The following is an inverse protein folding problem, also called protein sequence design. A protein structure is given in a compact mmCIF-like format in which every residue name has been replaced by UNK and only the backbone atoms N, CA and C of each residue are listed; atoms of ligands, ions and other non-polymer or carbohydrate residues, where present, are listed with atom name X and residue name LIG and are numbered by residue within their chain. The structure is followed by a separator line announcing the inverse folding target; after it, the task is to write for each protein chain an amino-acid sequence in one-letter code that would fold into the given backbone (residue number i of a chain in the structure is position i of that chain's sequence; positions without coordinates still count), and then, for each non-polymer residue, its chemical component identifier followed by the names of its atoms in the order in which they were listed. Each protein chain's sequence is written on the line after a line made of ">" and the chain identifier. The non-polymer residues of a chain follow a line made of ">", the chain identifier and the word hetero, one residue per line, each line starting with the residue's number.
data_IF_481841388692
#
_entry.id   IF_481841388692
#
_cell.length_a   1.000
_cell.length_b   1.000
_cell.length_c   1.000
_cell.angle_alpha   90.00
_cell.angle_beta   90.00
_cell.angle_gamma   90.00
#
_symmetry.space_group_name_H-M   'P 1'
#
loop_
_entity.id
_entity.type
_entity.pdbx_description
1 polymer ?
#
# COMPACT_ATOMS: atom_id res chain seq x y z
N UNK A 1 -58.99 -46.26 36.91
CA UNK A 1 -57.45 -46.50 37.03
C UNK A 1 -57.48 -46.83 35.54
N UNK A 2 -56.86 -45.40 34.75
CA UNK A 2 -56.18 -45.50 33.66
C UNK A 2 -54.94 -44.07 33.73
N UNK A 3 -53.44 -43.85 34.10
CA UNK A 3 -52.93 -42.70 34.24
C UNK A 3 -51.96 -42.61 32.92
N UNK A 4 -52.82 -41.64 31.83
CA UNK A 4 -51.83 -41.25 31.25
C UNK A 4 -51.06 -40.44 31.13
N UNK A 5 -49.70 -41.01 31.57
CA UNK A 5 -48.55 -40.48 32.03
C UNK A 5 -47.25 -40.29 31.13
N UNK A 6 -47.17 -41.65 30.03
CA UNK A 6 -45.89 -42.02 29.79
C UNK A 6 -45.43 -42.07 28.36
N UNK A 7 -46.18 -41.12 27.51
CA UNK A 7 -45.83 -40.71 26.28
C UNK A 7 -45.42 -39.35 25.73
N UNK A 8 -45.54 -38.52 26.57
CA UNK A 8 -45.20 -37.00 26.74
C UNK A 8 -43.77 -36.78 26.88
N UNK A 9 -43.08 -37.75 27.95
CA UNK A 9 -41.93 -37.62 28.12
C UNK A 9 -40.45 -38.00 27.10
N UNK A 10 -40.74 -39.10 26.38
CA UNK A 10 -39.79 -39.46 24.98
C UNK A 10 -39.76 -38.13 24.09
N UNK A 11 -41.23 -37.21 23.39
CA UNK A 11 -40.67 -36.16 22.90
C UNK A 11 -40.00 -34.37 23.33
N UNK A 12 -40.30 -34.62 24.18
CA UNK A 12 -39.61 -33.56 25.32
C UNK A 12 -38.08 -34.23 25.09
N UNK A 13 -37.47 -34.99 25.41
CA UNK A 13 -35.67 -35.26 25.83
C UNK A 13 -35.17 -35.18 24.30
N UNK A 14 -36.26 -35.49 22.89
CA UNK A 14 -35.69 -35.38 21.68
C UNK A 14 -35.52 -34.11 21.16
N UNK A 15 -36.58 -33.19 21.49
CA UNK A 15 -36.52 -31.73 21.43
C UNK A 15 -34.82 -31.36 22.15
N UNK A 16 -34.91 -31.11 23.32
CA UNK A 16 -33.65 -30.70 24.13
C UNK A 16 -32.33 -31.33 23.55
N UNK A 17 -32.61 -32.28 23.23
CA UNK A 17 -31.06 -32.79 22.43
C UNK A 17 -30.57 -31.99 20.85
N UNK A 18 -31.55 -31.97 20.16
CA UNK A 18 -31.88 -30.80 18.86
C UNK A 18 -31.59 -29.82 19.03
N UNK A 19 -31.76 -29.24 20.31
CA UNK A 19 -31.90 -27.36 20.17
C UNK A 19 -30.60 -27.21 20.84
N UNK A 20 -29.60 -27.88 21.15
CA UNK A 20 -28.40 -27.30 21.34
C UNK A 20 -26.97 -27.56 20.46
N UNK A 21 -27.83 -27.96 19.38
CA UNK A 21 -27.03 -28.47 18.11
C UNK A 21 -26.61 -26.39 17.14
N UNK A 22 -27.09 -25.84 17.27
CA UNK A 22 -27.22 -25.11 16.40
C UNK A 22 -26.98 -23.40 17.02
N UNK A 23 -25.72 -23.38 17.95
CA UNK A 23 -25.06 -22.39 18.29
C UNK A 23 -24.31 -22.21 17.47
N UNK A 24 -24.19 -22.48 15.94
CA UNK A 24 -22.90 -21.89 14.91
C UNK A 24 -22.48 -20.40 15.82
N UNK A 25 -21.51 -20.31 16.30
CA UNK A 25 -20.94 -18.75 16.95
C UNK A 25 -20.32 -18.75 15.32
N UNK A 26 -21.42 -17.82 14.13
CA UNK A 26 -19.99 -17.33 13.15
C UNK A 26 -19.12 -16.90 13.68
N UNK A 27 -18.49 -17.25 13.86
CA UNK A 27 -16.76 -16.48 14.09
C UNK A 27 -16.61 -15.54 12.92
N UNK A 28 -17.17 -14.12 13.41
CA UNK A 28 -16.91 -13.27 12.50
C UNK A 28 -15.61 -13.45 11.41
N UNK A 29 -15.59 -12.82 10.41
CA UNK A 29 -14.35 -13.20 9.31
C UNK A 29 -13.34 -12.15 10.14
N UNK A 30 -11.89 -12.71 10.97
CA UNK A 30 -11.00 -11.68 11.75
C UNK A 30 -10.77 -10.53 10.87
N UNK A 31 -11.69 -9.53 11.44
CA UNK A 31 -10.70 -7.70 11.23
C UNK A 31 -9.49 -8.05 10.55
N UNK A 32 -9.48 -6.92 8.79
CA UNK A 32 -8.17 -7.13 8.18
C UNK A 32 -7.59 -5.82 7.81
N UNK A 33 -6.40 -5.12 8.11
CA UNK A 33 -5.92 -4.07 7.62
C UNK A 33 -5.17 -3.92 6.31
N UNK A 34 -4.99 -3.60 5.80
CA UNK A 34 -4.37 -3.37 4.34
C UNK A 34 -3.43 -1.92 4.56
N UNK A 35 -2.04 -2.35 4.12
CA UNK A 35 -1.39 -0.70 4.83
C UNK A 35 -0.23 -0.35 3.42
N UNK A 36 -0.58 0.89 3.20
CA UNK A 36 0.34 1.31 2.31
C UNK A 36 1.00 2.71 2.71
N UNK A 37 2.73 2.27 2.23
CA UNK A 37 3.54 3.58 2.78
C UNK A 37 3.73 4.50 1.06
N UNK A 38 3.20 5.48 1.25
CA UNK A 38 3.27 6.67 -0.05
C UNK A 38 4.45 7.09 0.28
N UNK A 39 4.93 7.96 -1.01
CA UNK A 39 6.27 8.95 -0.93
C UNK A 39 7.95 8.55 -0.67
N UNK A 40 8.14 6.92 -1.11
CA UNK A 40 9.54 6.40 -0.75
C UNK A 40 10.43 7.18 -1.92
N UNK A 41 11.12 7.13 -2.09
CA UNK A 41 12.51 7.52 -3.48
C UNK A 41 12.81 9.00 -3.10
N UNK A 42 12.66 9.48 -2.25
CA UNK A 42 14.12 10.40 -1.64
C UNK A 42 14.88 10.20 -0.49
N UNK A 43 13.90 9.56 0.32
CA UNK A 43 14.56 9.29 1.81
C UNK A 43 15.55 7.90 1.56
N UNK A 44 16.39 7.53 1.61
CA UNK A 44 17.20 6.23 1.77
C UNK A 44 16.34 5.51 2.84
N UNK A 45 16.48 6.05 4.28
CA UNK A 45 16.93 5.96 5.72
C UNK A 45 15.42 5.54 5.83
N UNK A 46 14.62 6.67 5.32
CA UNK A 46 12.86 6.04 6.01
C UNK A 46 12.46 5.22 4.98
N UNK A 47 12.88 5.22 3.81
CA UNK A 47 12.32 4.18 2.84
C UNK A 47 12.84 2.72 2.99
N UNK A 48 13.89 2.59 3.71
CA UNK A 48 14.65 1.57 4.65
C UNK A 48 14.07 0.83 5.63
N UNK A 49 13.37 1.80 6.29
CA UNK A 49 12.54 1.22 7.57
C UNK A 49 10.87 0.75 7.59
N UNK A 50 10.27 1.89 6.18
CA UNK A 50 8.56 1.12 5.74
C UNK A 50 9.05 -0.48 5.19
N UNK A 51 9.91 -0.42 4.29
CA UNK A 51 10.26 -2.09 3.90
C UNK A 51 10.91 -2.96 4.91
N UNK A 52 11.42 -2.32 6.26
CA UNK A 52 10.96 -3.54 7.52
C UNK A 52 10.16 -3.39 8.31
N UNK A 53 9.20 -2.60 7.83
CA UNK A 53 7.76 -2.94 9.08
C UNK A 53 7.42 -4.78 8.92
N UNK A 54 7.03 -5.00 9.87
CA UNK A 54 6.25 -6.36 9.76
C UNK A 54 4.75 -6.41 9.16
N UNK A 55 4.74 -7.36 8.83
CA UNK A 55 3.37 -7.63 7.94
C UNK A 55 3.74 -7.32 6.49
N UNK A 56 2.26 -7.50 5.60
CA UNK A 56 2.47 -7.26 4.03
C UNK A 56 2.12 -5.82 3.58
N UNK A 57 3.15 -5.00 3.81
CA UNK A 57 3.15 -2.96 3.85
C UNK A 57 3.19 -3.63 2.28
N UNK A 58 2.23 -2.82 1.28
CA UNK A 58 2.55 -1.93 0.44
C UNK A 58 3.35 -0.77 0.25
N UNK A 59 4.03 -1.05 -0.60
CA UNK A 59 5.40 0.62 -0.88
C UNK A 59 4.90 1.20 -1.86
N UNK A 60 4.89 2.40 -1.99
CA UNK A 60 4.63 3.15 -3.24
C UNK A 60 5.46 4.30 -3.61
N UNK A 61 6.22 3.77 -5.17
CA UNK A 61 7.40 4.89 -4.84
C UNK A 61 7.45 6.07 -5.74
N UNK A 62 7.70 7.20 -5.61
CA UNK A 62 7.95 8.21 -6.69
C UNK A 62 8.66 7.99 -8.13
N UNK A 63 8.31 7.88 -8.76
CA UNK A 63 9.32 7.83 -10.33
C UNK A 63 10.47 8.91 -10.15
N UNK A 64 11.44 8.22 -10.77
CA UNK A 64 13.03 9.24 -11.31
C UNK A 64 13.30 10.02 -9.91
N UNK A 65 13.12 9.48 -8.76
CA UNK A 65 13.88 10.05 -7.48
C UNK A 65 15.65 9.07 -7.56
N UNK A 66 16.37 9.63 -6.51
CA UNK A 66 17.57 9.49 -6.43
C UNK A 66 17.71 7.69 -5.71
N UNK A 67 16.65 7.05 -4.82
CA UNK A 67 16.72 5.65 -4.71
C UNK A 67 15.46 4.77 -4.65
N UNK A 68 14.36 5.46 -5.73
CA UNK A 68 13.35 5.01 -6.78
C UNK A 68 13.81 3.64 -6.69
N UNK A 69 14.87 3.16 -8.11
CA UNK A 69 14.94 1.76 -8.09
C UNK A 69 15.75 0.83 -7.27
N UNK A 70 16.58 1.27 -6.39
CA UNK A 70 17.50 0.77 -4.93
C UNK A 70 16.29 0.21 -4.29
N UNK A 71 15.20 0.77 -3.77
CA UNK A 71 14.06 1.01 -2.69
C UNK A 71 13.34 0.02 -3.48
N UNK A 72 12.43 0.14 -4.33
CA UNK A 72 11.98 -0.59 -5.74
C UNK A 72 12.50 -2.48 -5.71
N UNK A 73 13.50 -2.68 -5.97
CA UNK A 73 14.76 -3.98 -5.60
C UNK A 73 14.67 -4.33 -4.12
N UNK A 74 14.91 -3.47 -3.47
CA UNK A 74 14.87 -4.05 -1.87
C UNK A 74 13.78 -4.58 -1.51
N UNK A 75 12.54 -3.69 -1.83
CA UNK A 75 11.15 -4.09 -1.21
C UNK A 75 10.56 -5.59 -2.05
N UNK A 76 10.99 -6.11 -3.20
CA UNK A 76 10.97 -6.65 -3.91
C UNK A 76 11.34 -8.12 -3.29
N UNK A 77 12.59 -8.04 -3.42
CA UNK A 77 13.60 -9.21 -2.23
C UNK A 77 13.12 -9.23 -1.42
N UNK A 78 12.65 -8.57 0.08
CA UNK A 78 11.97 -8.51 1.32
C UNK A 78 10.46 -9.42 0.88
N UNK A 79 10.07 -9.22 -0.18
CA UNK A 79 8.15 -9.89 -0.13
C UNK A 79 7.45 -9.06 -0.16
N UNK A 80 7.84 -7.32 0.04
CA UNK A 80 6.93 -6.40 -0.09
C UNK A 80 6.14 -6.50 -1.84
N UNK A 81 5.14 -5.97 -1.89
CA UNK A 81 4.17 -5.94 -2.85
C UNK A 81 4.73 -4.14 -3.07
N UNK A 82 4.96 -3.47 -4.85
CA UNK A 82 6.04 -2.36 -4.83
C UNK A 82 4.71 -2.02 -5.73
N UNK A 83 4.84 -0.59 -5.61
CA UNK A 83 3.48 -0.13 -6.85
C UNK A 83 4.48 1.34 -7.14
N UNK A 84 3.93 1.88 -8.24
CA UNK A 84 4.12 3.15 -8.94
C UNK A 84 3.46 4.15 -7.88
N UNK A 85 4.34 5.34 -7.23
CA UNK A 85 3.26 7.09 -6.63
C UNK A 85 3.34 7.30 -7.68
N UNK A 86 2.34 7.69 -8.79
CA UNK A 86 2.09 8.65 -10.09
C UNK A 86 1.98 9.90 -9.47
N UNK A 87 3.24 10.86 -9.97
CA UNK A 87 2.83 12.09 -9.82
C UNK A 87 1.98 12.83 -10.79
N UNK A 88 0.70 13.66 -10.44
CA UNK A 88 -0.42 13.97 -10.77
C UNK A 88 -0.87 15.39 -10.29
N UNK A 89 -0.81 16.51 -11.24
CA UNK A 89 -1.29 17.97 -10.85
C UNK A 89 -2.45 17.61 -9.26
N UNK A 90 -2.19 18.75 -9.03
CA UNK A 90 -3.89 19.53 -8.03
C UNK A 90 -4.07 20.78 -8.15
N UNK A 91 -5.27 21.07 -7.70
CA UNK A 91 -5.91 21.98 -7.34
C UNK A 91 -4.86 23.43 -6.70
N UNK A 92 -3.87 23.25 -6.31
CA UNK A 92 -3.02 24.28 -5.28
C UNK A 92 -2.20 24.70 -6.46
N UNK A 93 -1.78 23.61 -7.18
CA UNK A 93 -0.75 24.18 -8.63
C UNK A 93 0.96 23.73 -8.23
N UNK A 94 1.26 22.71 -6.69
CA UNK A 94 2.01 22.51 -6.28
C UNK A 94 2.79 21.62 -7.37
N UNK A 95 4.01 21.94 -7.59
CA UNK A 95 4.72 20.77 -8.44
C UNK A 95 4.76 19.56 -7.76
N UNK A 96 3.92 18.27 -8.14
CA UNK A 96 3.83 17.24 -7.74
C UNK A 96 5.83 16.02 -8.31
N UNK A 97 6.41 17.16 -8.74
CA UNK A 97 7.99 16.51 -9.15
C UNK A 97 8.08 15.79 -10.70
N UNK A 98 8.81 14.99 -11.12
CA UNK A 98 9.28 14.20 -12.62
C UNK A 98 8.45 13.91 -12.55
N UNK A 99 8.00 13.40 -13.80
CA UNK A 99 6.53 12.44 -14.32
C UNK A 99 5.52 12.99 -14.22
N UNK A 100 5.14 14.19 -13.81
CA UNK A 100 4.08 14.49 -13.40
C UNK A 100 3.32 14.29 -14.34
N UNK A 101 1.82 13.65 -14.34
CA UNK A 101 0.87 13.95 -15.25
C UNK A 101 -0.30 14.82 -15.25
N UNK A 102 -0.67 15.56 -16.11
CA UNK A 102 -1.66 16.62 -16.25
C UNK A 102 -2.80 16.92 -17.30
N UNK A 103 -3.69 17.51 -17.13
CA UNK A 103 -4.81 17.63 -17.99
C UNK A 103 -4.24 18.38 -19.25
N UNK A 104 -3.77 19.13 -19.05
CA UNK A 104 -2.64 20.02 -20.60
C UNK A 104 -1.82 19.05 -21.30
N UNK A 105 -1.79 17.83 -20.93
CA UNK A 105 -0.65 17.42 -22.22
C UNK A 105 -1.69 16.20 -22.83
N UNK A 106 -1.75 16.54 -23.93
CA UNK A 106 -1.90 15.56 -24.86
C UNK A 106 -2.06 13.63 -24.55
N UNK A 107 -2.61 13.30 -25.51
CA UNK A 107 -2.52 12.09 -25.33
C UNK A 107 -1.29 10.95 -25.57
N UNK A 108 -0.37 11.56 -26.20
CA UNK A 108 0.40 10.77 -26.54
C UNK A 108 1.66 11.41 -25.39
N UNK A 109 1.91 12.34 -24.78
CA UNK A 109 2.49 12.86 -23.69
C UNK A 109 2.57 12.30 -22.64
N UNK A 110 1.13 12.46 -22.26
CA UNK A 110 0.43 11.98 -21.11
C UNK A 110 1.11 10.32 -21.16
N UNK A 111 1.15 9.50 -22.01
CA UNK A 111 0.98 7.80 -21.74
C UNK A 111 2.52 7.62 -22.16
N UNK A 112 2.88 8.56 -23.29
CA UNK A 112 4.86 8.55 -22.63
C UNK A 112 5.62 8.80 -21.25
N UNK A 113 5.15 9.64 -20.64
CA UNK A 113 5.14 10.41 -19.14
C UNK A 113 5.00 9.18 -18.28
N UNK A 114 3.40 8.39 -18.49
CA UNK A 114 2.77 7.24 -17.62
C UNK A 114 3.81 5.91 -17.66
N UNK A 115 4.12 5.85 -18.95
CA UNK A 115 4.98 4.22 -19.77
C UNK A 115 6.79 4.29 -19.16
N UNK A 116 7.08 5.57 -19.09
CA UNK A 116 8.28 5.73 -18.67
C UNK A 116 8.52 6.00 -17.05
N UNK A 117 7.39 6.55 -16.10
CA UNK A 117 7.04 6.58 -14.69
C UNK A 117 7.24 5.18 -13.83
N UNK A 118 6.01 4.37 -14.54
CA UNK A 118 6.11 2.27 -14.42
C UNK A 118 7.68 1.87 -14.45
N UNK A 119 8.22 2.31 -16.28
CA UNK A 119 9.22 1.87 -16.51
C UNK A 119 10.88 1.90 -15.76
N UNK A 120 10.70 2.88 -14.52
CA UNK A 120 10.88 3.33 -13.39
C UNK A 120 11.37 2.87 -12.34
N UNK A 121 10.11 1.96 -12.24
CA UNK A 121 9.84 1.32 -11.05
C UNK A 121 9.98 -0.31 -10.83
N UNK A 122 11.26 -1.05 -10.59
CA UNK A 122 11.42 -2.35 -11.41
C UNK A 122 10.28 -3.15 -10.21
N UNK A 123 9.14 -4.33 -10.67
CA UNK A 123 8.33 -5.02 -9.98
C UNK A 123 7.75 -4.71 -9.69
N UNK A 124 6.77 -2.92 -10.09
CA UNK A 124 5.73 -2.45 -9.64
C UNK A 124 4.56 -3.52 -9.95
N UNK A 125 3.59 -3.77 -9.06
CA UNK A 125 2.09 -4.66 -9.01
C UNK A 125 1.12 -3.77 -9.45
N UNK A 126 1.00 -2.46 -9.11
CA UNK A 126 0.16 -1.28 -8.94
C UNK A 126 0.30 -0.36 -9.20
N UNK A 127 -0.14 0.80 -9.57
CA UNK A 127 -0.12 2.32 -8.85
C UNK A 127 -1.42 2.86 -8.54
N UNK A 128 -0.62 4.14 -7.58
CA UNK A 128 -1.59 5.08 -7.02
C UNK A 128 -1.42 6.11 -7.23
N UNK A 129 -2.20 7.70 -6.70
CA UNK A 129 -1.87 9.07 -7.31
C UNK A 129 -1.35 9.70 -6.19
N UNK A 130 0.09 10.22 -6.20
CA UNK A 130 0.58 11.29 -5.85
C UNK A 130 -0.07 12.47 -6.12
N UNK A 131 -0.07 13.13 -4.94
CA UNK A 131 -1.20 13.97 -5.39
C UNK A 131 -2.45 13.87 -5.80
N UNK A 132 -2.31 14.32 -6.91
CA UNK A 132 -3.77 14.61 -8.40
C UNK A 132 -5.27 15.04 -7.87
N UNK A 133 -5.40 16.03 -7.00
CA UNK A 133 -6.92 16.63 -6.58
C UNK A 133 -7.19 17.46 -7.30
N UNK A 134 -6.80 17.57 -8.66
CA UNK A 134 -6.81 18.14 -10.25
C UNK A 134 -7.25 16.71 -11.18
N UNK A 135 -6.50 16.24 -11.52
CA UNK A 135 -6.23 15.29 -12.43
C UNK A 135 -6.78 14.31 -12.04
N UNK A 136 -7.44 13.55 -11.27
CA UNK A 136 -8.15 12.82 -10.16
C UNK A 136 -9.72 12.86 -10.74
N UNK A 137 -10.17 14.33 -11.06
CA UNK A 137 -11.43 14.59 -11.59
C UNK A 137 -11.44 14.60 -13.13
N UNK A 138 -10.35 14.41 -13.99
CA UNK A 138 -11.09 14.45 -15.26
C UNK A 138 -11.24 12.56 -15.67
N UNK A 139 -12.47 12.73 -16.13
CA UNK A 139 -12.65 11.33 -16.60
C UNK A 139 -11.75 10.96 -17.77
N UNK A 140 -11.39 11.77 -18.71
CA UNK A 140 -10.56 11.35 -19.70
C UNK A 140 -9.24 10.92 -19.62
N UNK A 141 -8.50 11.77 -18.68
CA UNK A 141 -7.28 11.56 -18.55
C UNK A 141 -7.38 10.20 -17.83
N UNK A 142 -7.97 9.98 -16.71
CA UNK A 142 -8.30 8.73 -15.68
C UNK A 142 -8.46 7.53 -16.10
N UNK A 143 -9.24 7.75 -17.85
CA UNK A 143 -9.07 6.27 -18.74
C UNK A 143 -7.59 6.07 -19.35
N UNK A 144 -7.13 6.72 -19.74
CA UNK A 144 -5.89 6.84 -19.87
C UNK A 144 -5.06 6.14 -19.19
N UNK A 145 -5.03 6.53 -17.73
CA UNK A 145 -4.20 5.87 -16.87
C UNK A 145 -4.80 4.63 -16.79
N UNK A 146 -5.97 4.43 -16.87
CA UNK A 146 -6.74 2.70 -16.37
C UNK A 146 -6.15 2.04 -17.69
N UNK A 147 -5.96 2.46 -19.28
CA UNK A 147 -5.47 1.99 -20.36
C UNK A 147 -4.17 0.94 -20.15
N UNK A 148 -3.62 2.20 -19.40
CA UNK A 148 -1.92 1.36 -19.46
C UNK A 148 -2.07 1.19 -18.43
N UNK A 149 -2.69 0.96 -17.47
CA UNK A 149 -2.95 -0.15 -16.26
C UNK A 149 -3.25 -1.61 -16.45
N UNK A 150 -4.66 -1.52 -17.02
CA UNK A 150 -5.35 -3.14 -17.90
C UNK A 150 -3.92 -3.65 -18.39
N UNK A 151 -3.28 -2.54 -19.49
CA UNK A 151 -2.39 -3.08 -20.60
C UNK A 151 -1.41 -4.11 -19.79
N UNK A 152 -1.26 -3.49 -18.69
CA UNK A 152 0.12 -4.11 -17.71
C UNK A 152 -0.49 -4.89 -16.43
N UNK A 153 -1.75 -5.17 -16.64
CA UNK A 153 -2.32 -6.24 -15.54
C UNK A 153 -1.91 -5.78 -14.04
N UNK A 154 -1.73 -4.59 -14.01
CA UNK A 154 -1.75 -3.67 -12.98
C UNK A 154 -2.97 -3.38 -11.91
N UNK A 155 -2.96 -3.62 -10.67
CA UNK A 155 -4.45 -3.02 -9.80
C UNK A 155 -3.99 -1.12 -10.02
N UNK A 156 -4.83 -0.45 -9.20
CA UNK A 156 -4.94 1.21 -9.01
C UNK A 156 -5.47 0.79 -7.66
N UNK A 157 -5.10 1.83 -6.62
CA UNK A 157 -5.24 2.39 -5.45
C UNK A 157 -5.58 3.77 -5.99
N UNK A 158 -6.76 4.13 -5.16
CA UNK A 158 -7.11 5.39 -5.49
C UNK A 158 -6.99 6.23 -3.67
N UNK A 159 -6.12 7.17 -4.17
CA UNK A 159 -5.64 8.09 -3.11
C UNK A 159 -6.38 8.92 -2.24
N UNK A 160 -7.50 9.01 -3.04
CA UNK A 160 -8.64 10.22 -2.96
C UNK A 160 -8.48 10.63 -1.94
N UNK A 161 -7.55 11.82 -2.58
CA UNK A 161 -6.58 13.18 -2.75
C UNK A 161 -8.53 14.78 -2.56
N UNK A 162 -9.40 13.75 -3.41
CA UNK A 162 -10.44 14.68 -3.39
C UNK A 162 -11.39 14.04 -3.32
N UNK A 163 -13.09 14.58 -2.96
CA UNK A 163 -13.88 14.01 -2.66
C UNK A 163 -14.99 13.51 -4.13
N UNK A 164 -13.98 14.64 -5.39
CA UNK A 164 -14.47 14.34 -6.70
C UNK A 164 -14.04 13.46 -7.56
N UNK A 165 -12.92 12.77 -6.79
CA UNK A 165 -12.48 11.72 -7.70
C UNK A 165 -13.13 10.49 -8.79
N UNK A 166 -12.95 10.12 -9.40
CA UNK A 166 -13.14 9.67 -10.66
C UNK A 166 -12.33 8.20 -10.66
N UNK A 167 -11.56 8.06 -10.24
CA UNK A 167 -10.04 7.53 -10.30
C UNK A 167 -10.94 5.58 -9.79
N UNK A 168 -11.84 5.41 -9.22
CA UNK A 168 -11.81 4.38 -8.45
C UNK A 168 -13.14 3.72 -9.71
N UNK A 169 -13.94 5.09 -10.09
CA UNK A 169 -15.23 4.73 -10.92
C UNK A 169 -14.91 4.26 -12.39
N UNK A 170 -13.46 5.09 -12.57
CA UNK A 170 -12.75 4.30 -14.52
C UNK A 170 -11.96 3.48 -14.35
N UNK A 171 -11.46 3.24 -13.14
CA UNK A 171 -10.57 1.66 -12.89
C UNK A 171 -12.21 0.56 -12.91
N UNK A 172 -12.94 0.87 -12.48
CA UNK A 172 -14.09 -0.13 -12.37
C UNK A 172 -14.83 -0.57 -13.95
N UNK A 173 -14.61 0.72 -14.16
CA UNK A 173 -15.38 0.74 -15.88
C UNK A 173 -14.15 0.07 -17.38
N UNK A 174 -12.70 0.23 -16.09
CA UNK A 174 -11.74 -0.68 -17.77
C UNK A 174 -11.73 -1.82 -16.81
N UNK A 175 -11.89 -2.86 -15.98
CA UNK A 175 -12.09 -3.63 -15.60
C UNK A 175 -10.60 -3.88 -14.72
N UNK A 176 -9.91 -2.56 -14.44
CA UNK A 176 -8.59 -2.57 -13.43
C UNK A 176 -9.09 -3.06 -11.85
N UNK A 177 -8.49 -3.98 -11.36
CA UNK A 177 -8.78 -4.12 -9.94
C UNK A 177 -8.32 -2.98 -9.06
N UNK A 178 -9.52 -2.29 -8.08
CA UNK A 178 -9.35 -1.24 -7.65
C UNK A 178 -9.50 -1.12 -5.88
N UNK A 179 -8.49 -0.72 -4.78
CA UNK A 179 -9.27 -0.38 -3.97
C UNK A 179 -9.01 1.51 -3.78
N UNK A 180 -9.76 1.83 -2.36
CA UNK A 180 -9.82 2.88 -2.26
C UNK A 180 -9.07 3.50 -1.28
N UNK A 181 -8.27 4.50 -0.89
CA UNK A 181 -8.23 4.50 0.69
C UNK A 181 -9.48 4.98 1.40
N UNK A 182 -9.16 4.60 2.71
CA UNK A 182 -10.39 4.71 3.96
C UNK A 182 -9.76 5.76 4.69
N UNK A 183 -8.34 5.50 5.24
CA UNK A 183 -7.83 6.87 6.36
C UNK A 183 -6.39 7.28 5.97
N UNK A 184 -6.38 8.40 6.28
CA UNK A 184 -4.72 8.48 5.93
C UNK A 184 -4.31 8.75 7.67
N UNK A 185 -3.23 8.19 8.09
CA UNK A 185 -2.28 7.89 9.22
C UNK A 185 -1.28 8.86 9.73
N UNK A 186 -1.68 10.00 8.79
CA UNK A 186 -0.61 11.20 9.36
C UNK A 186 -0.62 12.27 8.63
N UNK A 187 -1.93 12.68 8.50
CA UNK A 187 -1.86 14.34 7.96
C UNK A 187 -1.66 15.33 8.56
N UNK A 188 -1.78 14.96 10.20
CA UNK A 188 -1.22 15.70 11.41
C UNK A 188 0.26 14.62 11.90
N UNK A 189 1.73 15.68 11.75
CA UNK A 189 2.49 14.68 11.91
C UNK A 189 3.23 14.33 13.31
N UNK A 190 2.41 14.53 13.67
CA UNK A 190 3.01 14.07 15.69
C UNK A 190 2.59 12.75 16.11
N UNK A 191 3.40 11.99 17.55
CA UNK A 191 3.18 11.21 17.43
C UNK A 191 1.70 11.17 18.55
N UNK A 192 1.33 11.65 19.03
CA UNK A 192 -0.63 11.93 19.14
C UNK A 192 -1.12 11.53 17.87
N UNK A 193 -1.16 12.55 17.01
CA UNK A 193 -2.21 12.27 15.78
C UNK A 193 -2.27 11.15 15.22
N UNK A 194 -1.10 10.24 14.98
CA UNK A 194 -0.24 9.03 14.28
C UNK A 194 -1.36 8.31 15.22
N UNK A 195 -0.73 8.28 16.35
CA UNK A 195 -1.47 6.77 17.55
C UNK A 195 -3.13 6.89 17.30
N UNK A 196 -3.69 8.36 17.48
CA UNK A 196 -4.87 8.51 16.88
C UNK A 196 -5.48 8.00 15.93
N UNK A 197 -4.95 8.64 14.74
CA UNK A 197 -5.42 7.39 13.58
C UNK A 197 -5.13 6.48 13.46
N UNK A 198 -4.27 6.04 14.46
CA UNK A 198 -3.93 4.30 14.10
C UNK A 198 -5.20 3.55 15.00
N UNK A 199 -5.45 4.01 15.87
CA UNK A 199 -6.72 3.84 16.83
C UNK A 199 -8.60 4.13 16.24
N UNK A 200 -7.73 4.86 15.34
CA UNK A 200 -9.25 5.27 14.30
C UNK A 200 -9.33 4.02 12.87
N UNK A 201 -8.50 3.26 12.79
CA UNK A 201 -8.03 2.50 11.82
C UNK A 201 -8.64 1.02 12.70
N UNK A 202 -8.35 1.03 13.92
CA UNK A 202 -8.48 -0.38 14.24
C UNK A 202 -9.74 -0.10 14.89
N UNK A 203 -10.85 0.64 15.04
CA UNK A 203 -12.17 0.73 15.55
C UNK A 203 -13.09 0.77 14.30
N UNK A 204 -12.46 1.40 12.75
CA UNK A 204 -13.34 0.66 12.17
C UNK A 204 -12.94 -0.25 11.14
N UNK A 205 -11.94 -1.07 11.55
CA UNK A 205 -11.67 -2.25 10.50
C UNK A 205 -12.70 -3.34 11.53
N UNK A 206 -12.40 -3.24 12.93
CA UNK A 206 -13.27 -3.64 13.85
C UNK A 206 -14.79 -3.56 13.00
N UNK A 207 -15.28 -2.25 13.06
CA UNK A 207 -17.13 -2.27 12.55
C UNK A 207 -16.91 -2.59 11.11
N UNK A 208 -16.15 -2.74 10.22
CA UNK A 208 -16.56 -2.73 8.93
C UNK A 208 -16.02 -4.24 8.12
N UNK A 209 -15.06 -4.75 8.60
CA UNK A 209 -14.35 -6.32 8.83
C UNK A 209 -13.01 -5.35 7.95
N UNK A 210 -12.75 -4.30 7.57
CA UNK A 210 -11.26 -4.20 6.81
C UNK A 210 -11.28 -2.57 6.69
N UNK A 211 -9.68 -2.13 6.22
CA UNK A 211 -9.65 -0.80 6.21
C UNK A 211 -8.23 -0.81 4.75
N UNK A 212 -7.99 0.02 4.44
CA UNK A 212 -6.96 0.41 3.51
C UNK A 212 -6.74 1.69 4.57
N UNK A 213 -5.60 1.87 4.56
CA UNK A 213 -4.43 2.57 5.36
C UNK A 213 -3.53 3.34 4.44
N UNK A 214 -3.51 4.43 4.23
CA UNK A 214 -2.02 5.29 3.81
C UNK A 214 -1.35 5.89 4.67
N UNK A 215 -0.11 5.79 4.74
CA UNK A 215 0.42 6.34 5.51
C UNK A 215 1.89 7.09 4.28
N UNK A 216 2.80 7.84 5.93
CA UNK A 216 3.95 8.41 4.56
C UNK A 216 5.14 8.21 5.26
N UNK A 217 6.58 8.00 4.94
CA UNK A 217 8.13 7.56 5.36
C UNK A 217 8.52 9.12 6.62
N UNK A 218 7.31 9.79 7.33
CA UNK A 218 8.04 10.50 8.11
C UNK A 218 8.28 9.53 9.41
N UNK A 219 9.32 10.47 10.01
CA UNK A 219 10.05 9.45 10.89
C UNK A 219 8.93 9.37 11.81
N UNK A 220 8.05 10.47 12.44
CA UNK A 220 7.32 10.04 13.70
C UNK A 220 6.15 8.73 13.22
N UNK A 221 5.78 8.87 11.84
CA UNK A 221 4.92 7.72 11.26
C UNK A 221 5.62 6.09 11.50
N UNK A 222 6.84 6.40 11.42
CA UNK A 222 7.72 5.17 11.13
C UNK A 222 7.53 4.74 12.59
N UNK A 223 8.02 5.48 14.00
CA UNK A 223 7.90 5.30 15.03
C UNK A 223 7.42 4.67 15.55
N UNK A 224 5.70 5.46 15.19
CA UNK A 224 4.72 4.75 15.39
C UNK A 224 4.32 3.36 15.21
N UNK A 225 4.28 3.61 13.81
CA UNK A 225 4.14 1.93 13.10
C UNK A 225 4.97 0.69 13.67
N UNK A 226 6.41 1.29 13.71
CA UNK A 226 7.54 0.08 14.06
C UNK A 226 7.32 -0.57 15.85
N UNK A 227 6.56 0.52 16.60
CA UNK A 227 6.03 0.00 18.08
C UNK A 227 4.53 -0.98 17.70
N UNK A 228 3.57 -0.49 16.47
CA UNK A 228 2.33 -0.30 17.05
C UNK A 228 1.94 -1.55 16.27
N UNK A 229 2.41 -1.70 15.05
CA UNK A 229 1.52 -3.08 13.77
C UNK A 229 2.19 -4.76 14.56
N UNK A 230 3.19 -5.05 15.63
CA UNK A 230 3.03 -5.81 15.65
C UNK A 230 2.15 -6.14 17.05
N UNK A 231 1.29 -4.91 17.71
CA UNK A 231 0.33 -5.61 18.42
C UNK A 231 -1.17 -5.96 17.23
N UNK A 232 -0.93 -5.52 16.57
CA UNK A 232 -2.55 -5.80 15.87
C UNK A 232 -3.06 -7.39 15.81
N UNK A 233 -1.83 -8.43 15.77
CA UNK A 233 -2.26 -9.43 15.93
C UNK A 233 -3.13 -9.75 17.22
N UNK A 234 -2.43 -9.67 18.55
CA UNK A 234 -3.12 -9.86 19.39
C UNK A 234 -4.15 -9.06 20.14
N UNK A 235 -4.85 -7.84 18.69
CA UNK A 235 -5.96 -7.17 18.68
C UNK A 235 -7.26 -7.80 17.85
N UNK A 236 -6.39 -9.07 17.69
CA UNK A 236 -7.41 -10.03 16.39
C UNK A 236 -7.59 -9.25 15.06
N UNK A 237 -6.68 -8.74 14.55
CA UNK A 237 -6.56 -8.44 13.46
C UNK A 237 -5.39 -8.66 12.48
N UNK A 238 -5.72 -8.80 11.14
CA UNK A 238 -5.06 -9.75 10.41
C UNK A 238 -4.55 -8.36 9.34
N UNK A 239 -2.95 -8.15 9.23
CA UNK A 239 -2.43 -7.25 8.02
C UNK A 239 -2.87 -8.18 6.92
N UNK A 240 -3.02 -7.61 5.93
CA UNK A 240 -3.29 -8.72 4.60
C UNK A 240 -2.44 -7.72 3.26
N UNK A 241 -2.29 -8.34 2.16
CA UNK A 241 -1.61 -7.43 1.44
C UNK A 241 -2.82 -7.01 0.16
N UNK A 242 -2.38 -5.91 -0.20
CA UNK A 242 -3.61 -4.94 -1.63
C UNK A 242 -4.17 -6.37 -2.39
N UNK A 243 -3.00 -7.46 -2.57
CA UNK A 243 -3.69 -8.24 -3.20
C UNK A 243 -4.85 -9.51 -3.02
N UNK A 244 -4.67 -9.78 -1.87
CA UNK A 244 -5.24 -10.48 -0.52
C UNK A 244 -6.94 -9.69 -0.55
N UNK A 245 -6.36 -8.33 -0.40
CA UNK A 245 -7.67 -7.89 -0.04
C UNK A 245 -8.66 -7.11 -1.15
N UNK A 246 -8.02 -7.02 -2.27
CA UNK A 246 -8.56 -7.58 -3.84
C UNK A 246 -9.59 -8.82 -4.15
N UNK A 247 -8.34 -10.02 -3.41
CA UNK A 247 -9.57 -10.90 -4.00
C UNK A 247 -10.72 -11.33 -2.60
N UNK A 248 -10.42 -11.12 -1.07
CA UNK A 248 -11.53 -10.68 -0.46
C UNK A 248 -12.54 -9.62 -0.97
N UNK A 249 -12.51 -8.42 -1.69
CA UNK A 249 -13.66 -8.24 -2.17
C UNK A 249 -14.29 -8.50 -3.38
N UNK A 250 -13.78 -9.76 -3.80
CA UNK A 250 -14.08 -10.83 -5.21
C UNK A 250 -13.22 -9.94 -6.52
N UNK A 251 -12.41 -9.11 -6.28
CA UNK A 251 -11.88 -8.81 -7.40
C UNK A 251 -11.02 -9.79 -8.17
N UNK A 252 -11.18 -9.85 -9.80
CA UNK A 252 -9.91 -11.52 -10.10
C UNK A 252 -8.89 -10.08 -10.52
N UNK A 253 -7.78 -11.18 -9.49
CA UNK A 253 -6.64 -10.17 -9.86
C UNK A 253 -5.58 -11.37 -9.41
N UNK A 254 -4.21 -11.53 -10.75
CA UNK A 254 -3.37 -12.97 -11.01
C UNK A 254 -1.82 -11.98 -9.95
N UNK A 255 -0.90 -12.33 -9.33
CA UNK A 255 0.09 -11.67 -8.93
C UNK A 255 1.03 -11.59 -10.75
N UNK A 256 1.91 -11.06 -10.98
CA UNK A 256 2.75 -11.16 -11.66
C UNK A 256 3.97 -12.47 -11.83
N UNK A 257 4.40 -12.86 -10.50
CA UNK A 257 4.28 -13.89 -10.07
C UNK A 257 3.81 -15.29 -10.33
N UNK A 258 2.41 -15.01 -9.66
CA UNK A 258 1.57 -15.76 -9.72
C UNK A 258 1.00 -16.59 -11.43
N UNK A 259 1.38 -15.59 -12.46
CA UNK A 259 1.26 -15.63 -13.88
C UNK A 259 2.68 -16.80 -14.11
N UNK A 260 3.68 -16.34 -13.88
CA UNK A 260 4.96 -17.58 -14.04
C UNK A 260 4.57 -18.73 -13.67
N UNK A 261 4.22 -18.87 -12.58
CA UNK A 261 4.28 -20.19 -11.79
C UNK A 261 2.75 -21.39 -12.55
N UNK A 262 2.03 -20.12 -12.69
CA UNK A 262 0.71 -20.80 -14.05
C UNK A 262 1.38 -21.33 -15.40
N UNK A 263 1.88 -20.52 -15.67
CA UNK A 263 2.61 -20.62 -17.02
C UNK A 263 3.87 -22.37 -17.34
N UNK A 264 4.15 -21.73 -15.99
CA UNK A 264 5.22 -23.12 -15.63
C UNK A 264 4.68 -24.48 -15.50
N UNK A 265 3.86 -24.72 -14.25
CA UNK A 265 2.49 -25.52 -14.17
C UNK A 265 2.00 -26.04 -15.59
N UNK A 266 1.28 -25.23 -16.45
CA UNK A 266 0.45 -25.56 -17.78
C UNK A 266 1.60 -25.59 -18.95
N UNK A 267 2.82 -25.40 -18.74
CA UNK A 267 3.80 -26.45 -19.58
C UNK A 267 4.07 -28.07 -18.95
N UNK A 268 4.44 -28.63 -17.68
CA UNK A 268 4.38 -29.71 -17.27
C UNK A 268 3.44 -30.59 -17.51
N UNK A 269 2.05 -30.36 -17.59
CA UNK A 269 0.62 -30.76 -17.85
C UNK A 269 0.64 -31.50 -19.20
N UNK A 270 1.02 -30.41 -20.13
CA UNK A 270 1.46 -30.59 -21.33
C UNK A 270 2.18 -31.88 -22.23
N UNK A 271 3.67 -31.53 -21.34
CA UNK A 271 4.50 -32.64 -21.39
C UNK A 271 4.09 -34.42 -21.02
N UNK A 272 3.70 -34.11 -20.07
CA UNK A 272 3.26 -35.52 -19.72
C UNK A 272 1.79 -36.26 -20.24
N UNK A 273 1.02 -35.39 -21.00
CA UNK A 273 -0.17 -36.22 -22.15
C UNK A 273 0.39 -36.34 -23.22
N UNK A 274 1.59 -35.51 -23.29
CA UNK A 274 2.48 -35.73 -25.17
C UNK A 274 3.13 -37.36 -25.38
N UNK A 275 3.27 -37.77 -24.06
CA UNK A 275 4.56 -39.04 -24.22
C UNK A 275 3.46 -40.24 -24.16
N UNK A 276 2.16 -40.60 -24.36
CA UNK A 276 2.16 -41.69 -24.51
C UNK A 276 0.55 -41.87 -25.75
N UNK A 277 1.58 -41.69 -27.18
CA UNK A 277 0.89 -41.81 -28.14
C UNK A 277 1.81 -41.80 -29.54
N UNK A 278 2.72 -42.93 -29.86
CA UNK A 278 2.93 -43.20 -30.90
C UNK A 278 3.68 -44.40 -30.77
N UNK A 279 3.39 -45.12 -32.03
CA UNK A 279 4.44 -46.50 -32.36
C UNK A 279 5.64 -46.15 -32.67
N UNK A 280 6.75 -47.57 -32.68
CA UNK A 280 8.06 -47.66 -33.03
C UNK A 280 7.85 -47.82 -34.92
N UNK A 281 8.54 -47.30 -35.13
CA UNK A 281 9.36 -47.90 -36.77
C UNK A 281 10.83 -48.52 -36.77
N UNK A 282 10.53 -49.46 -37.55
CA UNK A 282 11.84 -50.04 -37.17
C UNK A 282 12.98 -49.53 -38.17
N UNK A 283 14.13 -50.59 -37.80
CA UNK A 283 15.69 -49.99 -37.82
C UNK A 283 16.00 -49.91 -39.61
N UNK A 284 16.49 -49.18 -39.93
CA UNK A 284 17.73 -49.67 -41.18
C UNK A 284 19.49 -48.83 -40.51
N UNK A 285 20.47 -50.14 -40.81
CA UNK A 285 21.38 -49.58 -40.78
C UNK A 285 22.29 -48.98 -41.77
N UNK A 286 23.03 -47.85 -41.40
CA UNK A 286 24.10 -47.79 -42.62
C UNK A 286 25.33 -46.56 -41.75
N UNK A 287 26.21 -46.75 -41.13
CA UNK A 287 27.63 -47.13 -41.37
C UNK A 287 28.28 -45.29 -42.15
N UNK A 288 29.51 -45.87 -41.23
CA UNK A 288 30.38 -44.12 -41.71
C UNK A 288 30.97 -43.21 -40.48
N UNK A 289 31.91 -43.45 -39.52
CA UNK A 289 33.13 -43.51 -39.46
C UNK A 289 33.65 -41.89 -39.58
N UNK A 290 34.81 -41.33 -38.88
CA UNK A 290 35.45 -40.60 -38.05
C UNK A 290 35.23 -39.95 -37.27
N UNK A 291 35.70 -39.69 -35.93
CA UNK A 291 37.24 -39.58 -35.54
C UNK A 291 37.33 -37.80 -35.89
N UNK A 292 37.80 -36.79 -34.93
CA UNK A 292 38.98 -37.05 -34.37
C UNK A 292 38.69 -35.75 -33.33
N UNK A 293 39.31 -36.33 -31.67
CA UNK A 293 39.75 -35.57 -31.01
C UNK A 293 40.90 -34.07 -31.39
N UNK A 294 40.79 -33.00 -30.28
CA UNK A 294 41.84 -32.24 -29.77
C UNK A 294 41.45 -30.85 -29.34
N UNK A 295 41.78 -30.36 -28.34
CA UNK A 295 42.48 -29.08 -28.13
C UNK A 295 41.77 -27.98 -26.94
N UNK A 296 41.71 -28.20 -26.09
CA UNK A 296 42.52 -27.26 -24.81
C UNK A 296 42.91 -26.06 -25.48
N UNK A 297 42.00 -24.72 -25.11
CA UNK A 297 42.72 -23.58 -24.68
C UNK A 297 42.35 -22.47 -23.67
N UNK A 298 42.52 -23.08 -22.36
CA UNK A 298 42.47 -22.20 -20.69
C UNK A 298 42.69 -20.29 -21.45
N UNK A 299 42.05 -19.59 -20.92
CA UNK A 299 42.76 -18.11 -20.89
C UNK A 299 41.97 -17.64 -19.09
N UNK A 300 43.56 -17.83 -18.58
CA UNK A 300 43.11 -17.15 -17.18
C UNK A 300 43.45 -16.00 -17.21
N UNK A 301 43.01 -15.00 -16.74
CA UNK A 301 43.54 -13.42 -16.82
C UNK A 301 43.58 -13.24 -15.20
N UNK A 302 44.47 -12.83 -14.55
CA UNK A 302 44.86 -12.55 -13.13
C UNK A 302 45.62 -11.41 -13.14
N UNK A 303 45.08 -10.04 -12.91
CA UNK A 303 46.47 -9.27 -12.83
C UNK A 303 46.04 -8.42 -11.43
N UNK A 304 46.14 -9.03 -9.96
CA UNK A 304 46.37 -8.11 -8.97
C UNK A 304 47.79 -7.40 -9.32
N UNK A 305 48.31 -6.11 -8.91
CA UNK A 305 48.25 -5.68 -7.35
C UNK A 305 49.38 -3.78 -7.98
N UNK A 306 49.83 -3.29 -6.57
CA UNK A 306 49.31 -2.41 -5.82
C UNK A 306 49.88 -1.38 -5.37
N UNK A 307 49.18 -0.67 -4.32
CA UNK A 307 49.79 0.30 -3.56
C UNK A 307 50.07 1.47 -3.66
N UNK A 308 49.43 2.65 -3.35
CA UNK A 308 49.98 3.74 -2.21
C UNK A 308 49.38 4.39 -1.37
N UNK A 309 49.61 4.51 -0.23
CA UNK A 309 49.12 5.31 0.93
C UNK A 309 49.19 6.32 1.17
N UNK A 310 48.13 6.59 2.02
CA UNK A 310 47.90 8.43 2.92
C UNK A 310 48.78 8.71 3.22
N UNK A 311 48.55 10.14 3.26
CA UNK A 311 48.47 10.26 5.12
C UNK A 311 47.29 12.13 5.37
N UNK A 312 47.02 11.44 6.29
CA UNK A 312 46.80 12.32 7.67
C UNK A 312 45.00 13.11 7.42
N UNK A 313 44.69 12.72 8.80
CA UNK A 313 43.55 13.23 9.53
C UNK A 313 44.23 14.57 10.77
N UNK A 314 43.26 15.54 10.65
CA UNK A 314 43.61 16.67 11.86
C UNK A 314 42.27 16.08 12.41
N UNK A 315 42.06 16.27 13.99
CA UNK A 315 40.93 16.45 14.77
C UNK A 315 40.45 17.92 14.87
N UNK A 316 38.84 18.29 14.88
CA UNK A 316 38.79 19.09 15.81
C UNK A 316 37.76 18.66 16.77
N UNK A 317 37.60 18.81 18.07
CA UNK A 317 36.56 18.96 19.03
C UNK A 317 37.28 20.58 19.94
N UNK A 318 35.99 20.90 21.22
CA UNK A 318 35.18 21.62 21.04
C UNK A 318 34.92 22.78 21.54
N UNK A 319 34.10 23.76 21.66
CA UNK A 319 33.32 24.48 22.36
C UNK A 319 33.04 26.02 22.18
N UNK A 320 31.61 26.33 22.15
CA UNK A 320 31.23 28.12 22.48
C UNK A 320 30.10 27.69 22.08
N UNK A 321 28.97 28.01 23.59
CA UNK A 321 27.68 28.68 23.69
C UNK A 321 28.80 30.03 24.11
N UNK A 322 27.82 31.16 24.06
CA UNK A 322 26.30 31.70 24.56
C UNK A 322 25.68 32.41 23.84
N UNK A 323 24.59 32.55 23.67
CA UNK A 323 23.28 33.44 23.93
C UNK A 323 22.10 32.90 24.02
N UNK A 324 21.33 33.59 25.36
CA UNK A 324 19.96 33.36 25.24
C UNK A 324 19.32 33.94 25.30
N UNK A 325 18.05 34.70 24.60
CA UNK A 325 17.37 35.59 24.11
C UNK A 325 16.58 35.70 25.03
N UNK A 326 15.96 35.56 26.25
CA UNK A 326 14.86 35.65 26.81
C UNK A 326 13.62 36.89 26.08
N UNK A 327 12.65 35.51 25.96
CA UNK A 327 11.36 36.54 25.62
C UNK A 327 10.56 36.13 26.65
N UNK A 328 10.77 36.97 27.71
CA UNK A 328 8.98 37.56 28.27
C UNK A 328 7.74 37.45 27.85
N UNK A 329 6.98 36.95 27.98
CA UNK A 329 5.05 37.06 27.75
C UNK A 329 4.76 38.56 28.16
N UNK A 330 4.05 38.73 27.06
CA UNK A 330 3.31 40.37 27.79
C UNK A 330 2.19 39.88 28.21
N UNK A 331 1.73 40.55 28.97
CA UNK A 331 0.52 40.45 29.79
C UNK A 331 -1.16 40.15 29.22
N UNK A 332 -2.04 38.87 29.35
CA UNK A 332 -3.43 38.50 29.08
C UNK A 332 -4.28 39.22 29.99
N UNK A 333 -4.99 39.82 29.95
CA UNK A 333 -5.86 40.21 31.03
C UNK A 333 -6.67 39.20 31.78
N UNK A 334 -7.22 39.25 32.87
CA UNK A 334 -7.98 38.04 33.03
C UNK A 334 -9.30 38.32 32.38
N UNK A 335 -9.71 36.77 31.78
CA UNK A 335 -11.85 37.25 31.52
C UNK A 335 -11.91 36.16 32.82
N UNK A 336 -13.27 36.89 33.16
CA UNK A 336 -13.85 36.47 34.55
C UNK A 336 -15.24 35.26 33.98
N UNK A 337 -15.04 33.84 34.54
CA UNK A 337 -16.14 33.10 34.36
C UNK A 337 -17.60 33.65 35.09
N UNK A 338 -18.54 33.81 34.48
CA UNK A 338 -19.93 34.32 35.28
C UNK A 338 -20.21 33.06 35.08
N UNK A 339 -21.02 32.62 36.23
CA UNK A 339 -21.83 31.27 36.78
C UNK A 339 -23.43 31.34 37.09
N UNK A 340 -23.66 31.34 36.31
CA UNK A 340 -25.41 30.99 35.89
C UNK A 340 -25.87 29.69 35.12
N UNK A 341 -26.16 28.91 35.77
CA UNK A 341 -27.19 27.66 34.93
C UNK A 341 -28.60 27.86 35.80
N UNK A 342 -29.30 27.60 34.71
CA UNK A 342 -30.38 26.53 35.33
C UNK A 342 -30.90 26.04 34.32
N UNK A 343 -31.44 24.56 34.40
CA UNK A 343 -32.82 23.78 33.42
C UNK A 343 -32.09 22.94 32.48
N UNK A 344 -32.24 21.68 33.17
CA UNK A 344 -32.58 20.01 32.15
C UNK A 344 -33.78 20.28 32.02
N UNK A 345 -34.83 20.26 31.13
CA UNK A 345 -36.04 19.51 30.34
C UNK A 345 -35.65 18.75 29.40
N UNK A 346 -36.44 17.38 29.08
CA UNK A 346 -35.93 16.24 28.00
C UNK A 346 -36.87 16.86 26.88
N UNK A 347 -36.34 17.03 25.71
CA UNK A 347 -37.04 17.21 24.25
C UNK A 347 -37.15 16.12 23.58
N UNK A 348 -38.60 15.40 23.85
CA UNK A 348 -39.50 14.62 22.56
C UNK A 348 -38.76 14.63 20.89
N UNK A 349 -38.65 13.48 20.54
CA UNK A 349 -38.52 13.15 18.92
C UNK A 349 -38.46 14.40 18.02
N UNK A 350 -37.46 14.57 17.49
CA UNK A 350 -37.76 15.29 16.43
C UNK A 350 -36.75 14.75 14.90
N UNK A 351 -37.40 15.26 14.22
CA UNK A 351 -36.27 14.08 12.91
C UNK A 351 -35.23 14.55 12.27
N UNK A 352 -34.78 13.23 12.05
CA UNK A 352 -32.65 13.75 11.75
C UNK A 352 -32.90 15.20 10.68
N UNK A 353 -32.62 16.02 11.11
CA UNK A 353 -31.91 17.09 10.07
C UNK A 353 -30.52 16.67 9.17
N UNK A 354 -30.28 16.46 8.18
CA UNK A 354 -29.62 16.34 7.13
C UNK A 354 -27.77 16.61 7.85
N UNK A 355 -26.62 16.40 7.36
CA UNK A 355 -25.67 16.65 8.36
C UNK A 355 -24.89 18.17 7.39
N UNK A 356 -24.86 19.63 7.95
CA UNK A 356 -24.84 20.34 7.60
C UNK A 356 -22.88 20.14 7.24
N UNK A 357 -22.53 20.50 5.84
CA UNK A 357 -21.55 20.79 5.75
C UNK A 357 -20.31 21.14 6.71
N UNK A 358 -19.55 19.97 6.82
CA UNK A 358 -18.15 20.54 7.50
C UNK A 358 -17.20 21.96 6.81
N UNK A 359 -17.30 22.88 6.99
CA UNK A 359 -16.67 23.79 6.40
C UNK A 359 -15.17 23.40 6.43
N UNK A 360 -14.55 23.57 5.81
CA UNK A 360 -12.92 23.20 5.40
C UNK A 360 -11.97 24.16 6.42
N UNK A 361 -11.37 23.58 7.16
CA UNK A 361 -10.16 23.86 7.91
C UNK A 361 -9.37 23.92 7.70
N UNK A 362 -8.80 25.67 7.71
CA UNK A 362 -7.27 25.62 7.08
C UNK A 362 -6.24 25.43 6.45
N UNK A 363 -5.63 24.80 5.42
CA UNK A 363 -4.41 24.47 5.13
C UNK A 363 -3.14 25.13 5.80
N UNK A 364 -2.30 24.56 6.55
CA UNK A 364 -0.95 25.60 6.59
C UNK A 364 -0.24 25.21 5.91
N UNK A 365 0.63 26.49 5.37
CA UNK A 365 1.46 26.87 4.27
C UNK A 365 2.61 26.22 4.57
N UNK A 366 3.45 25.88 3.19
CA UNK A 366 4.49 24.65 3.19
C UNK A 366 5.68 25.87 2.24
N UNK A 367 6.56 26.16 2.75
CA UNK A 367 7.55 26.33 2.57
C UNK A 367 8.80 25.08 2.45
N UNK A 368 8.92 24.54 1.30
CA UNK A 368 9.98 23.79 1.22
C UNK A 368 11.22 24.87 0.41
N UNK A 369 12.09 25.54 1.64
CA UNK A 369 13.18 26.12 1.12
C UNK A 369 14.26 24.59 0.75
N UNK A 370 14.41 24.73 -0.82
CA UNK A 370 15.24 24.25 -1.09
C UNK A 370 16.98 25.08 -1.58
N UNK A 371 17.81 24.62 -0.50
CA UNK A 371 18.91 25.33 -0.51
C UNK A 371 19.62 24.36 -1.87
N UNK A 372 20.30 25.32 -2.89
CA UNK A 372 20.75 24.21 -3.85
C UNK A 372 22.66 23.51 -2.87
N UNK A 373 22.14 22.42 -3.32
CA UNK A 373 24.02 22.20 -2.45
C UNK A 373 24.57 22.40 -3.95
N UNK A 374 26.04 23.08 -3.24
CA UNK A 374 26.79 23.53 -4.44
C UNK A 374 27.99 22.15 -5.30
#
# INVERSE_FOLDING_TARGET
>A
MNIPGFRCLKYILVGILSGLFAMQVQAGKQPTITLIIDDLGYNKRNGTRAINLPGPVTLAILPHTPFSKKLARLAYKKGKTVMLHAPMTNIHQRSPGPGTLSPEMDKEAFMASLRKSLDAIPHAQGLNNHMGSELTQDSTRMKWVMEETAKRRLFFIDSRTTAKSVAEKEARSAGVPVLSRDIFLDHIRTEKAVNAAFDVMIKKARRYGNMIAIGHPYSVTMDVLEKRLPELEKMGIRMISVSDQLIAKGQRYQTPDTMVASHSAGNKVSASQQAMTSPAPRLKQSAAMSQTDKGIAVKENRSAAPIKSDPQLVPVAPDAKPSMIKHTPAPVKPVTMDSTKPGLQPLDNQPVKTPAMLQSIPVQHWDLQMKPVP
#
